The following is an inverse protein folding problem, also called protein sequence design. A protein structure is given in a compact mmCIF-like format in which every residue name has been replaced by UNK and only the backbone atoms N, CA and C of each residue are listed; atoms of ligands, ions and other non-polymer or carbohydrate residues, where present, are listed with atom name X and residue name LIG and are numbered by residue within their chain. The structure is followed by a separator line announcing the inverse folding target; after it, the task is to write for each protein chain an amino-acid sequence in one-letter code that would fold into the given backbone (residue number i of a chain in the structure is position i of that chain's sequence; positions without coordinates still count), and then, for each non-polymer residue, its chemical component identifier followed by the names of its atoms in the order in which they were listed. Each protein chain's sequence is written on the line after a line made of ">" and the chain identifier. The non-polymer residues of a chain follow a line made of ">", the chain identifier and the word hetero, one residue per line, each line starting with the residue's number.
data_IF_158580297949
#
_entry.id   IF_158580297949
#
_cell.length_a   1.000
_cell.length_b   1.000
_cell.length_c   1.000
_cell.angle_alpha   90.00
_cell.angle_beta   90.00
_cell.angle_gamma   90.00
#
_symmetry.space_group_name_H-M   'P 1'
#
loop_
_entity.id
_entity.type
_entity.pdbx_description
1 polymer ?
#
# COMPACT_ATOMS: atom_id res chain seq x y z
N UNK A 1 -11.18 -17.03 22.60
CA UNK A 1 -11.14 -16.10 22.99
C UNK A 1 -10.00 -15.34 21.29
N UNK A 2 -9.86 -16.31 20.61
CA UNK A 2 -9.00 -15.78 19.60
C UNK A 2 -9.72 -14.24 18.43
N UNK A 3 -10.63 -14.63 18.47
CA UNK A 3 -11.60 -14.19 17.46
C UNK A 3 -11.98 -12.73 17.15
N UNK A 4 -11.98 -12.24 18.57
CA UNK A 4 -12.10 -10.10 18.93
C UNK A 4 -10.86 -9.47 18.39
N UNK A 5 -9.60 -9.82 18.43
CA UNK A 5 -8.20 -9.17 18.60
C UNK A 5 -8.46 -9.03 17.00
N UNK A 6 -8.93 -10.11 16.07
CA UNK A 6 -8.82 -10.50 14.51
C UNK A 6 -9.71 -8.95 13.99
N UNK A 7 -11.13 -9.37 14.77
CA UNK A 7 -12.18 -8.15 14.75
C UNK A 7 -11.33 -6.94 14.48
N UNK A 8 -11.28 -6.86 15.24
CA UNK A 8 -10.58 -5.20 16.19
C UNK A 8 -9.27 -4.74 15.19
N UNK A 9 -8.70 -5.69 15.11
CA UNK A 9 -7.71 -5.29 13.61
C UNK A 9 -8.15 -4.79 12.16
N UNK A 10 -8.83 -6.05 11.66
CA UNK A 10 -9.83 -5.88 10.48
C UNK A 10 -10.58 -4.12 10.63
N UNK A 11 -11.52 -4.26 11.66
CA UNK A 11 -11.89 -2.65 11.87
C UNK A 11 -10.88 -1.35 11.95
N UNK A 12 -9.63 -1.58 12.31
CA UNK A 12 -8.67 -0.95 12.36
C UNK A 12 -8.23 -0.28 11.03
N UNK A 13 -7.73 -1.31 10.03
CA UNK A 13 -7.51 -1.08 9.24
C UNK A 13 -8.43 -0.43 8.00
N UNK A 14 -9.53 -1.28 7.95
CA UNK A 14 -10.84 -0.20 7.48
C UNK A 14 -10.78 1.31 7.69
N UNK A 15 -10.87 1.82 9.34
CA UNK A 15 -10.96 2.64 9.58
C UNK A 15 -9.97 3.59 9.32
N UNK A 16 -8.59 3.41 9.37
CA UNK A 16 -7.69 4.09 8.64
C UNK A 16 -7.83 4.35 7.03
N UNK A 17 -8.24 3.13 6.39
CA UNK A 17 -8.52 3.37 4.69
C UNK A 17 -9.37 4.79 4.66
N UNK A 18 -10.69 4.37 5.56
CA UNK A 18 -11.72 5.56 5.42
C UNK A 18 -11.08 6.87 5.41
N UNK A 19 -10.49 6.81 6.54
CA UNK A 19 -9.87 8.83 7.06
C UNK A 19 -8.56 9.14 5.52
N UNK A 20 -8.02 7.97 5.41
CA UNK A 20 -6.93 8.56 3.71
C UNK A 20 -7.47 8.93 2.82
N UNK A 21 -8.77 8.30 2.40
CA UNK A 21 -9.56 8.49 0.98
C UNK A 21 -10.54 9.32 1.23
N UNK A 22 -11.25 9.74 2.43
CA UNK A 22 -12.01 11.17 3.09
C UNK A 22 -10.42 12.43 2.69
N UNK A 23 -9.38 12.89 3.21
CA UNK A 23 -8.07 13.28 3.31
C UNK A 23 -7.98 13.31 1.81
N UNK A 24 -7.77 12.23 1.10
CA UNK A 24 -7.47 12.36 -0.61
C UNK A 24 -8.22 13.22 -1.38
N UNK A 25 -9.79 12.76 -0.75
CA UNK A 25 -11.00 13.14 -1.89
C UNK A 25 -10.72 15.28 -1.08
N UNK A 26 -10.68 15.54 0.10
CA UNK A 26 -10.86 16.78 0.13
C UNK A 26 -9.36 17.35 -0.19
N UNK A 27 -8.15 17.10 -0.14
CA UNK A 27 -6.67 17.51 -0.53
C UNK A 27 -7.56 17.70 -2.42
N UNK A 28 -7.73 16.44 -3.37
CA UNK A 28 -8.04 16.57 -4.55
C UNK A 28 -8.64 18.19 -4.98
N UNK A 29 -9.71 18.43 -3.85
CA UNK A 29 -10.62 19.14 -4.47
C UNK A 29 -9.67 21.52 -4.76
N UNK A 30 -8.77 21.10 -3.48
CA UNK A 30 -7.90 21.95 -3.30
C UNK A 30 -6.23 22.39 -3.56
N UNK A 31 -5.90 21.00 -4.14
CA UNK A 31 -4.50 21.09 -4.36
C UNK A 31 -4.67 19.36 -5.33
N UNK A 32 -4.75 19.68 -6.35
CA UNK A 32 -4.83 18.45 -6.72
C UNK A 32 -3.46 17.95 -7.39
N UNK A 33 -2.71 18.61 -7.64
CA UNK A 33 -1.23 18.23 -7.58
C UNK A 33 -1.04 17.47 -6.63
N UNK A 34 -0.93 18.05 -5.76
CA UNK A 34 -0.51 17.32 -4.72
C UNK A 34 -1.26 16.29 -4.03
N UNK A 35 -2.65 16.05 -4.42
CA UNK A 35 -3.17 14.77 -4.28
C UNK A 35 -3.21 13.68 -5.09
N UNK A 36 -2.44 14.07 -6.52
CA UNK A 36 -2.10 13.07 -7.58
C UNK A 36 -0.93 12.53 -7.02
N UNK A 37 0.04 13.44 -6.84
CA UNK A 37 1.65 12.72 -6.03
C UNK A 37 1.20 11.85 -4.88
N UNK A 38 0.36 12.25 -4.09
CA UNK A 38 0.39 11.27 -3.16
C UNK A 38 -0.72 9.85 -3.52
N UNK A 39 -1.51 9.70 -4.04
CA UNK A 39 -2.06 8.75 -5.05
C UNK A 39 -0.86 7.86 -5.42
N UNK A 40 -0.08 8.68 -6.74
CA UNK A 40 0.99 8.04 -7.54
C UNK A 40 1.66 6.69 -6.30
N UNK A 41 2.09 7.81 -5.40
CA UNK A 41 2.73 7.12 -3.71
C UNK A 41 2.51 5.87 -3.39
N UNK A 42 1.11 6.59 -3.42
CA UNK A 42 0.22 5.41 -2.56
C UNK A 42 0.09 3.60 -3.62
N UNK A 43 -0.36 3.87 -4.61
CA UNK A 43 -0.27 3.04 -6.01
C UNK A 43 1.24 2.36 -5.95
N UNK A 44 2.47 3.39 -5.74
CA UNK A 44 3.74 2.42 -5.82
C UNK A 44 3.57 1.59 -5.02
N UNK A 45 3.32 1.98 -3.51
CA UNK A 45 3.31 1.23 -2.24
C UNK A 45 2.35 -0.36 -2.64
N UNK A 46 1.68 0.08 -2.80
CA UNK A 46 0.95 -1.52 -3.57
C UNK A 46 1.32 -2.28 -4.26
N UNK A 47 2.09 -1.51 -5.12
CA UNK A 47 2.81 -2.21 -6.46
C UNK A 47 3.91 -3.19 -5.72
N UNK A 48 4.91 -2.50 -4.78
CA UNK A 48 5.89 -2.92 -4.43
C UNK A 48 5.02 -3.79 -3.01
N UNK A 49 4.28 -3.70 -2.70
CA UNK A 49 3.81 -5.21 -1.94
C UNK A 49 3.56 -6.24 -2.50
N UNK A 50 2.39 -5.56 -3.34
CA UNK A 50 2.33 -6.81 -4.34
C UNK A 50 3.50 -7.76 -5.25
N UNK A 51 5.06 -7.13 -5.37
CA UNK A 51 6.12 -7.88 -6.41
C UNK A 51 6.75 -8.45 -5.04
N UNK A 52 6.49 -8.00 -3.46
CA UNK A 52 6.99 -8.90 -2.73
C UNK A 52 6.44 -10.66 -2.00
N UNK A 53 5.05 -10.23 -2.27
CA UNK A 53 4.40 -10.90 -2.38
C UNK A 53 4.30 -12.13 -3.36
N UNK A 54 4.41 -11.22 -4.57
CA UNK A 54 4.78 -12.37 -5.79
C UNK A 54 6.38 -13.26 -5.54
N UNK A 55 7.24 -12.71 -5.34
CA UNK A 55 8.34 -12.66 -5.08
C UNK A 55 8.54 -14.18 -4.20
N UNK A 56 7.59 -13.91 -3.02
CA UNK A 56 7.35 -15.13 -1.76
C UNK A 56 6.62 -16.10 -2.64
N UNK A 57 5.84 -15.89 -3.14
CA UNK A 57 4.82 -17.11 -3.81
C UNK A 57 6.00 -18.24 -5.28
N UNK A 58 6.77 -17.03 -5.62
CA UNK A 58 7.61 -18.04 -6.93
C UNK A 58 8.83 -18.52 -5.78
N UNK A 59 9.48 -17.91 -4.48
CA UNK A 59 10.48 -18.94 -3.67
C UNK A 59 9.91 -20.17 -3.40
N UNK A 60 8.69 -20.27 -3.16
CA UNK A 60 7.79 -22.11 -2.63
C UNK A 60 7.64 -21.43 -1.12
N UNK A 61 6.62 -21.80 -0.33
CA UNK A 61 6.14 -21.51 0.64
C UNK A 61 6.65 -22.67 1.05
N UNK A 62 7.60 -22.77 2.07
CA UNK A 62 8.40 -23.55 3.04
C UNK A 62 7.06 -23.63 4.29
N UNK A 63 7.15 -24.91 4.69
CA UNK A 63 6.05 -25.56 5.50
C UNK A 63 5.97 -24.67 6.94
N UNK A 64 7.24 -24.09 7.30
CA UNK A 64 7.58 -23.05 8.45
C UNK A 64 6.69 -21.73 8.41
N UNK A 65 6.72 -21.37 7.26
CA UNK A 65 5.94 -20.18 6.89
C UNK A 65 4.25 -20.36 6.60
N UNK A 66 3.84 -21.37 6.89
CA UNK A 66 2.61 -21.70 5.99
C UNK A 66 1.62 -21.26 7.45
N UNK A 67 1.84 -20.66 8.59
CA UNK A 67 1.29 -20.51 9.67
C UNK A 67 0.41 -19.19 9.12
N UNK A 68 -1.07 -19.41 9.94
CA UNK A 68 -1.41 -17.79 9.51
C UNK A 68 -1.59 -16.93 10.33
N UNK A 69 -0.47 -16.98 11.34
CA UNK A 69 -0.05 -15.65 12.15
C UNK A 69 1.21 -15.47 11.71
N UNK A 70 2.09 -16.29 10.78
CA UNK A 70 3.09 -15.52 10.74
C UNK A 70 2.65 -14.89 9.12
N UNK A 71 1.83 -15.35 8.02
CA UNK A 71 0.92 -14.36 6.94
C UNK A 71 1.25 -13.20 7.35
N UNK A 72 0.21 -13.03 8.38
CA UNK A 72 -0.35 -12.21 8.60
C UNK A 72 0.98 -10.84 9.20
N UNK A 73 2.00 -11.61 9.86
CA UNK A 73 3.04 -10.57 10.32
C UNK A 73 3.30 -9.98 9.10
N UNK A 74 3.83 -10.84 8.25
CA UNK A 74 4.66 -10.70 6.83
C UNK A 74 3.94 -9.59 6.04
N UNK A 75 2.58 -10.39 5.62
CA UNK A 75 1.85 -9.15 5.16
C UNK A 75 1.76 -7.32 5.94
N UNK A 76 2.05 -7.49 7.07
CA UNK A 76 1.57 -6.30 7.72
C UNK A 76 3.63 -5.56 7.60
N UNK A 77 4.50 -6.72 7.63
CA UNK A 77 5.86 -6.10 7.62
C UNK A 77 6.44 -5.33 5.93
N UNK A 78 5.33 -6.11 4.97
CA UNK A 78 5.21 -5.86 3.98
C UNK A 78 4.56 -4.36 3.52
N UNK A 79 3.67 -4.10 4.24
CA UNK A 79 2.85 -2.61 3.97
C UNK A 79 3.63 -1.53 4.90
N UNK A 80 4.09 -2.10 5.73
CA UNK A 80 5.21 -1.07 6.02
C UNK A 80 6.63 -0.86 5.19
N UNK A 81 6.72 -1.59 5.31
CA UNK A 81 8.16 -1.40 4.13
C UNK A 81 7.73 -1.07 2.60
N UNK A 82 6.83 -1.46 2.21
CA UNK A 82 6.44 -1.36 0.96
C UNK A 82 6.01 0.57 1.05
N UNK A 83 5.62 0.65 1.97
CA UNK A 83 5.06 2.12 2.37
C UNK A 83 6.71 2.63 2.44
N UNK A 84 7.34 2.48 3.49
CA UNK A 84 8.81 3.05 3.56
C UNK A 84 9.70 3.21 2.34
N UNK A 85 9.70 2.30 1.22
CA UNK A 85 10.28 1.99 0.07
C UNK A 85 9.40 3.40 -0.92
N UNK A 86 8.02 3.33 -1.10
CA UNK A 86 7.79 4.97 -1.45
C UNK A 86 7.51 5.78 -1.17
N UNK A 87 8.33 5.80 0.08
CA UNK A 87 7.74 7.64 0.29
C UNK A 87 9.46 7.85 0.10
N UNK A 88 10.23 6.89 0.44
CA UNK A 88 11.86 7.76 0.21
C UNK A 88 11.89 7.72 -1.61
N UNK A 89 12.92 6.93 -2.04
CA UNK A 89 13.08 7.11 -3.36
C UNK A 89 12.29 6.40 -4.16
N UNK A 90 11.37 5.08 -3.36
CA UNK A 90 10.75 4.33 -4.82
C UNK A 90 11.10 3.60 -5.80
N UNK A 91 10.52 3.17 -6.71
CA UNK A 91 11.48 2.58 -7.63
C UNK A 91 11.20 3.35 -8.97
N UNK A 92 10.48 4.06 -8.62
CA UNK A 92 10.30 5.79 -9.72
C UNK A 92 8.88 5.03 -10.45
N UNK A 93 8.03 4.49 -10.48
CA UNK A 93 6.50 4.48 -10.61
C UNK A 93 5.90 5.42 -10.69
N UNK A 94 5.99 6.16 -9.56
CA UNK A 94 4.86 6.96 -9.00
C UNK A 94 5.59 8.34 -9.49
N UNK A 95 6.60 8.68 -10.04
CA UNK A 95 6.95 9.67 -10.97
C UNK A 95 6.97 9.65 -12.25
N UNK A 96 6.85 8.17 -12.94
CA UNK A 96 6.44 7.35 -14.39
C UNK A 96 5.01 8.05 -14.49
N UNK A 97 4.03 7.64 -13.46
CA UNK A 97 2.52 7.77 -13.41
C UNK A 97 2.37 9.10 -13.79
N UNK A 98 2.70 10.22 -12.79
CA UNK A 98 2.70 11.32 -13.04
C UNK A 98 3.44 11.96 -13.84
N UNK A 99 4.17 11.98 -14.86
CA UNK A 99 4.78 11.90 -15.91
C UNK A 99 3.64 12.21 -16.77
N UNK A 100 3.20 10.69 -17.04
CA UNK A 100 2.18 10.55 -17.93
C UNK A 100 0.88 10.94 -17.90
N UNK A 101 -0.03 11.37 -16.91
CA UNK A 101 -0.77 12.27 -16.18
C UNK A 101 -0.71 13.69 -16.65
N UNK A 102 0.77 14.18 -16.68
CA UNK A 102 0.74 15.54 -16.82
C UNK A 102 0.61 15.53 -18.28
N UNK A 103 1.38 14.88 -18.65
CA UNK A 103 1.99 14.76 -20.28
C UNK A 103 0.32 14.44 -21.14
N UNK A 104 -0.56 13.85 -20.79
CA UNK A 104 -1.75 13.52 -21.51
C UNK A 104 -2.55 15.08 -21.86
N UNK A 105 -2.91 15.32 -22.69
CA UNK A 105 -3.61 16.27 -22.68
C UNK A 105 -4.77 16.61 -22.77
N UNK A 106 -5.94 17.28 -22.08
CA UNK A 106 -7.24 17.46 -21.84
C UNK A 106 -8.03 17.83 -22.94
#
# INVERSE_FOLDING_TARGET
>A
MADSNAISQLTRGVAMDVQSLDSLKTASRHRPEQAATEAAQQFEALFIQQMMKSMRQAGGESELFNSNAMRTYTDMFDQQLASEMAAGKGIGLAEQLLQQLQQKPR
#
